data_IF_851793914573
#
_entry.id   IF_851793914573
#
_cell.length_a   1.000
_cell.length_b   1.000
_cell.length_c   1.000
_cell.angle_alpha   90.00
_cell.angle_beta   90.00
_cell.angle_gamma   90.00
#
_symmetry.space_group_name_H-M   'P 1'
#
loop_
_entity.id
_entity.type
_entity.pdbx_description
1 polymer ?
#
# COMPACT_ATOMS: atom_id res chain seq x y z
N UNK A 1 31.46 -11.56 -14.82
CA UNK A 1 30.12 -11.37 -15.46
C UNK A 1 29.83 -9.58 -14.39
N UNK A 2 29.22 -8.92 -15.00
CA UNK A 2 28.77 -7.94 -14.16
C UNK A 2 27.04 -7.60 -14.17
N UNK A 3 26.28 -7.94 -13.29
CA UNK A 3 25.05 -7.43 -13.28
C UNK A 3 24.76 -6.70 -12.58
N UNK A 4 24.53 -4.89 -13.96
CA UNK A 4 24.18 -4.29 -12.98
C UNK A 4 22.89 -3.86 -12.18
N UNK A 5 22.22 -4.50 -12.27
CA UNK A 5 20.59 -4.48 -11.57
C UNK A 5 20.35 -5.36 -10.50
N UNK A 6 21.43 -6.60 -9.94
CA UNK A 6 21.05 -7.53 -9.23
C UNK A 6 20.84 -6.88 -8.21
N UNK A 7 20.05 -6.99 -7.68
CA UNK A 7 20.00 -6.29 -6.16
C UNK A 7 20.66 -6.41 -5.30
N UNK A 8 21.41 -5.09 -4.56
CA UNK A 8 22.05 -5.54 -3.55
C UNK A 8 21.64 -6.17 -2.53
N UNK A 9 22.01 -7.30 -1.41
CA UNK A 9 21.41 -8.24 -1.05
C UNK A 9 21.02 -7.18 0.08
N UNK A 10 19.38 -6.67 0.22
CA UNK A 10 19.33 -5.59 1.75
C UNK A 10 18.65 -7.18 2.58
N UNK A 11 19.51 -8.04 3.06
CA UNK A 11 19.47 -8.51 4.18
C UNK A 11 19.46 -7.95 4.74
N UNK A 12 18.20 -7.40 5.84
CA UNK A 12 17.79 -6.52 6.16
C UNK A 12 16.57 -6.05 5.93
N UNK A 13 15.08 -5.95 5.94
CA UNK A 13 13.97 -5.41 6.32
C UNK A 13 15.15 -4.32 7.22
N UNK A 14 15.23 -3.29 6.45
CA UNK A 14 15.53 -1.89 7.61
C UNK A 14 14.68 -2.64 9.18
N UNK A 15 15.01 -2.86 9.78
CA UNK A 15 14.49 -2.98 11.34
C UNK A 15 14.24 -1.97 11.58
N UNK A 16 13.71 -1.41 11.23
CA UNK A 16 12.70 -0.05 12.37
C UNK A 16 12.17 -0.63 13.69
N UNK A 17 12.76 -0.09 14.61
CA UNK A 17 12.52 -0.86 15.97
C UNK A 17 11.05 -0.59 16.42
N UNK A 18 10.47 -1.46 16.27
CA UNK A 18 9.10 -1.50 16.51
C UNK A 18 7.68 -2.19 15.48
N UNK A 19 8.28 -2.78 14.74
CA UNK A 19 7.23 -3.07 13.65
C UNK A 19 5.51 -4.09 13.43
N UNK A 20 5.64 -4.05 14.98
CA UNK A 20 4.22 -4.95 15.42
C UNK A 20 2.96 -4.25 15.04
N UNK A 21 2.95 -2.65 14.57
CA UNK A 21 2.28 -1.65 14.80
C UNK A 21 2.19 -0.65 13.14
N UNK A 22 3.50 -0.67 12.65
CA UNK A 22 3.89 -0.10 11.62
C UNK A 22 3.32 0.17 10.50
N UNK A 23 1.96 0.62 9.79
CA UNK A 23 1.07 0.61 8.92
C UNK A 23 1.22 2.03 7.87
N UNK A 24 1.12 1.23 6.55
CA UNK A 24 1.48 2.06 5.75
C UNK A 24 0.06 2.04 4.77
N UNK A 25 0.20 3.43 4.24
CA UNK A 25 -1.03 3.57 3.38
C UNK A 25 -0.29 4.08 1.98
N UNK A 26 -1.41 2.84 1.36
CA UNK A 26 -1.18 3.18 0.20
C UNK A 26 -2.22 3.46 -0.91
N UNK A 27 -1.82 4.60 -1.72
CA UNK A 27 -2.98 5.13 -2.20
C UNK A 27 -2.67 4.49 -3.56
N UNK A 28 -4.73 4.14 -4.48
CA UNK A 28 -4.06 3.29 -5.70
C UNK A 28 -3.82 2.11 -5.28
N UNK A 29 -3.93 1.76 -4.42
CA UNK A 29 -3.22 -0.25 -4.20
C UNK A 29 -3.98 -1.05 -4.47
N UNK A 30 -5.15 -0.79 -4.95
CA UNK A 30 -6.00 -1.57 -5.81
C UNK A 30 -5.63 -1.57 -7.61
N UNK A 31 -4.71 -0.79 -7.85
CA UNK A 31 -4.22 -1.01 -8.96
C UNK A 31 -3.70 -1.61 -9.66
N UNK A 32 -2.92 -1.99 -10.57
CA UNK A 32 -2.11 -2.78 -11.16
C UNK A 32 -0.42 -2.85 -10.56
N UNK A 33 0.31 -1.91 -10.16
CA UNK A 33 1.47 -1.62 -9.53
C UNK A 33 0.98 -1.62 -7.92
N UNK A 34 -0.07 -1.40 -7.71
CA UNK A 34 -0.16 -1.23 -6.60
C UNK A 34 -0.52 -2.32 -5.61
N UNK A 35 -1.11 -3.44 -5.71
CA UNK A 35 -1.41 -4.63 -5.89
C UNK A 35 -0.30 -5.08 -5.51
N UNK A 36 0.79 -5.21 -6.63
CA UNK A 36 2.34 -5.71 -6.43
C UNK A 36 2.78 -5.39 -5.17
N UNK A 37 2.80 -3.59 -4.96
CA UNK A 37 3.61 -3.45 -4.01
C UNK A 37 2.91 -3.35 -2.60
N UNK A 38 1.83 -3.86 -2.24
CA UNK A 38 1.29 -3.94 -0.94
C UNK A 38 0.99 -5.19 -0.56
N UNK A 39 1.48 -6.58 -1.47
CA UNK A 39 1.81 -8.20 -1.29
C UNK A 39 3.15 -7.92 -0.74
N UNK A 40 4.26 -7.35 -1.32
CA UNK A 40 5.35 -6.62 -0.63
C UNK A 40 5.40 -6.70 0.51
N UNK A 41 5.11 -4.87 0.80
CA UNK A 41 4.52 -4.90 2.56
C UNK A 41 3.68 -5.53 3.04
N UNK A 42 3.10 -6.69 2.98
CA UNK A 42 2.48 -7.62 3.49
C UNK A 42 3.19 -8.95 4.08
N UNK A 43 4.37 -9.11 2.82
CA UNK A 43 5.54 -10.43 3.21
C UNK A 43 6.76 -9.70 3.89
N UNK A 44 6.85 -8.60 3.81
CA UNK A 44 8.06 -7.84 4.90
C UNK A 44 6.87 -7.86 6.04
N UNK A 45 5.76 -7.71 6.36
CA UNK A 45 5.23 -7.91 7.74
C UNK A 45 4.54 -6.61 8.13
N UNK A 46 4.33 -5.52 7.34
CA UNK A 46 3.84 -4.18 7.64
C UNK A 46 2.32 -4.71 8.10
N UNK A 47 1.64 -3.63 8.59
CA UNK A 47 0.27 -2.99 8.13
C UNK A 47 0.19 -2.77 7.25
N UNK A 48 -0.61 -2.98 6.03
CA UNK A 48 -1.37 -2.34 4.63
C UNK A 48 -3.04 -1.62 4.91
N UNK A 49 -2.43 -0.07 4.72
CA UNK A 49 -4.25 0.50 3.67
C UNK A 49 -3.84 0.75 2.77
N UNK A 50 -5.31 0.24 1.92
CA UNK A 50 -5.08 0.42 0.71
C UNK A 50 -6.32 1.95 0.64
N UNK A 51 -6.23 3.14 0.33
CA UNK A 51 -7.14 4.08 -0.56
C UNK A 51 -7.22 3.81 -1.94
N UNK A 52 -8.12 3.43 -2.27
CA UNK A 52 -8.76 3.77 -3.46
C UNK A 52 -9.97 3.64 -4.33
N UNK A 53 -10.71 4.33 -4.69
CA UNK A 53 -11.86 4.55 -5.72
C UNK A 53 -12.48 3.24 -5.71
N UNK A 54 -12.01 2.07 -6.60
CA UNK A 54 -12.22 0.89 -6.79
C UNK A 54 -13.30 0.58 -7.49
N UNK A 55 -13.33 1.38 -8.70
CA UNK A 55 -13.94 1.62 -10.11
C UNK A 55 -14.07 0.25 -10.48
N UNK A 56 -13.09 -0.14 -10.46
CA UNK A 56 -13.11 -1.69 -11.14
C UNK A 56 -13.39 -3.00 -10.71
N UNK A 57 -14.12 -2.09 -9.79
CA UNK A 57 -14.77 -3.66 -8.70
C UNK A 57 -16.02 -3.76 -8.01
N UNK A 58 -16.95 -4.44 -8.06
CA UNK A 58 -18.31 -4.39 -7.56
C UNK A 58 -18.44 -3.81 -6.05
N UNK A 59 -17.58 -3.43 -5.48
CA UNK A 59 -17.19 -3.11 -4.47
C UNK A 59 -15.68 -3.09 -3.58
N UNK A 60 -15.92 -2.60 -2.38
CA UNK A 60 -14.82 -3.09 -1.62
C UNK A 60 -13.91 -4.26 -1.11
N UNK A 61 -13.24 -4.81 -1.45
CA UNK A 61 -12.56 -5.81 -1.67
C UNK A 61 -12.41 -6.59 0.12
N UNK A 62 -12.99 -7.48 0.27
CA UNK A 62 -13.08 -8.40 1.42
C UNK A 62 -12.07 -9.20 1.77
N UNK A 63 -12.05 -9.59 2.81
CA UNK A 63 -11.12 -10.51 3.21
C UNK A 63 -9.80 -10.78 2.72
N UNK A 64 -8.81 -12.16 3.30
CA UNK A 64 -7.69 -12.29 2.29
C UNK A 64 -6.74 -12.10 3.81
N UNK A 65 -6.32 -10.91 4.31
CA UNK A 65 -5.02 -10.45 5.03
C UNK A 65 -5.38 -10.02 6.43
N UNK A 66 -5.42 -10.11 7.58
CA UNK A 66 -5.49 -9.39 9.08
C UNK A 66 -5.27 -8.04 9.45
N UNK A 67 -3.38 -8.44 8.39
CA UNK A 67 -2.87 -7.04 8.25
C UNK A 67 -3.24 -5.99 6.87
N UNK A 68 -4.31 -6.03 6.10
CA UNK A 68 -5.35 -5.45 5.07
C UNK A 68 -5.94 -5.03 5.06
N UNK A 69 -6.55 -3.66 4.84
CA UNK A 69 -7.39 -2.49 5.61
C UNK A 69 -7.65 -1.78 4.00
N UNK A 70 -8.92 -2.17 3.70
CA UNK A 70 -9.85 -1.53 2.70
C UNK A 70 -10.21 -0.38 2.81
N UNK A 71 -9.67 0.75 2.33
CA UNK A 71 -10.80 1.72 2.65
C UNK A 71 -11.06 2.77 1.35
N UNK A 72 -12.48 2.63 0.84
CA UNK A 72 -12.95 3.51 -0.66
C UNK A 72 -12.51 4.72 -0.17
N UNK A 73 -12.36 5.23 -1.05
CA UNK A 73 -12.02 6.95 -1.25
C UNK A 73 -11.66 7.47 -2.53
N UNK A 74 -11.98 8.74 -2.76
CA UNK A 74 -11.58 9.89 -4.07
C UNK A 74 -10.49 10.07 -3.21
N UNK A 75 -9.71 10.56 -4.44
CA UNK A 75 -8.26 11.50 -4.29
C UNK A 75 -8.51 12.82 -3.90
N UNK A 76 -9.68 13.53 -4.32
CA UNK A 76 -10.10 14.82 -4.60
C UNK A 76 -10.52 14.74 -3.12
N UNK A 77 -11.63 13.99 -2.30
CA UNK A 77 -12.26 13.89 -1.24
C UNK A 77 -10.93 14.17 0.44
N UNK A 78 -10.63 15.46 0.32
CA UNK A 78 -9.63 16.01 1.67
C UNK A 78 -10.10 15.19 2.58
N UNK A 79 -11.29 15.13 3.29
CA UNK A 79 -11.96 14.75 4.71
C UNK A 79 -12.02 12.83 4.46
N UNK A 80 -12.35 12.50 3.48
CA UNK A 80 -11.48 10.55 3.69
C UNK A 80 -10.50 10.50 3.04
N UNK A 81 -9.29 11.54 2.42
CA UNK A 81 -8.26 11.01 2.81
C UNK A 81 -7.42 11.45 4.30
N UNK A 82 -8.11 12.58 4.82
CA UNK A 82 -7.48 12.52 6.39
C UNK A 82 -7.88 11.61 7.39
N UNK A 83 -9.12 11.08 7.24
CA UNK A 83 -9.56 10.10 8.02
C UNK A 83 -8.37 8.58 7.26
N UNK A 84 -8.34 8.30 6.08
CA UNK A 84 -7.43 7.47 6.10
C UNK A 84 -5.83 6.99 6.16
N UNK A 85 -5.42 8.53 6.77
CA UNK A 85 -3.91 8.99 6.95
C UNK A 85 -3.94 8.96 8.47
N UNK A 86 -5.15 8.58 9.46
CA UNK A 86 -4.76 8.48 10.80
C UNK A 86 -4.15 7.54 11.13
N UNK A 87 -3.59 6.67 12.24
CA UNK A 87 -2.58 5.97 12.18
C UNK A 87 -1.06 5.41 11.25
N UNK A 88 -1.22 6.10 10.34
CA UNK A 88 -0.66 5.84 9.22
C UNK A 88 0.68 6.39 9.48
N UNK A 89 1.76 5.07 9.18
CA UNK A 89 3.71 5.94 9.60
C UNK A 89 4.36 6.31 7.92
N UNK A 90 3.78 5.93 7.11
CA UNK A 90 4.59 5.97 5.90
C UNK A 90 3.12 5.90 5.04
N UNK A 91 3.41 6.45 3.44
CA UNK A 91 2.39 6.68 2.55
C UNK A 91 3.39 6.34 1.69
N UNK A 92 2.50 5.16 0.27
CA UNK A 92 3.36 4.82 -1.03
C UNK A 92 2.04 5.86 -1.57
N UNK A 93 2.09 6.86 -2.57
CA UNK A 93 1.31 7.29 -3.13
C UNK A 93 1.25 6.96 -5.10
N UNK A 94 0.28 5.81 -5.17
CA UNK A 94 0.33 5.15 -6.54
C UNK A 94 -0.70 5.37 -7.10
N UNK A 95 -1.85 6.58 -6.45
CA UNK A 95 -2.96 6.84 -7.07
C UNK A 95 -2.33 7.78 -8.50
N UNK A 96 -2.83 7.12 -9.75
CA UNK A 96 -2.71 8.47 -10.64
C UNK A 96 -3.64 7.55 -11.88
N UNK A 97 -4.20 8.63 -12.63
CA UNK A 97 -5.12 8.02 -13.90
C UNK A 97 -3.95 8.23 -15.11
N UNK A 98 -3.46 6.88 -15.43
CA UNK A 98 -2.69 7.00 -16.68
C UNK A 98 -3.78 7.07 -17.61
N UNK A 99 -3.90 7.51 -18.53
CA UNK A 99 -4.08 7.70 -19.91
C UNK A 99 -4.89 6.51 -20.48
N UNK A 100 -5.68 6.18 -20.84
CA UNK A 100 -6.43 5.00 -21.76
C UNK A 100 -5.76 5.14 -22.78
#
# INVERSE_FOLDING_TARGET
FFVPWAPLHLSGAMDIPGHKSYRVLVTGGWGYLGRSVCNQLLDCGYSVRIFDHFSKTKGVPRGGNPRLECVKGDMLDQQGLRAALKGVQAVVHLAALVNE
#
